data_IF_965661906768
#
_entry.id   IF_965661906768
#
_cell.length_a   1.000
_cell.length_b   1.000
_cell.length_c   1.000
_cell.angle_alpha   90.00
_cell.angle_beta   90.00
_cell.angle_gamma   90.00
#
_symmetry.space_group_name_H-M   'P 1'
#
loop_
_entity.id
_entity.type
_entity.pdbx_description
1 polymer ?
#
# COMPACT_ATOMS: atom_id res chain seq x y z
N UNK A 1 30.84 13.41 -0.09
CA UNK A 1 30.17 12.23 -0.82
C UNK A 1 28.93 12.59 -1.19
N UNK A 2 27.85 12.87 -2.10
CA UNK A 2 26.34 13.07 -2.34
C UNK A 2 26.26 11.50 -2.72
N UNK A 3 25.08 11.00 -1.95
CA UNK A 3 24.92 9.59 -2.14
C UNK A 3 23.69 9.93 -3.43
N UNK A 4 24.11 8.92 -4.42
CA UNK A 4 23.05 9.19 -5.57
C UNK A 4 21.59 8.22 -4.92
N UNK A 5 20.78 8.95 -5.34
CA UNK A 5 19.41 8.19 -5.07
C UNK A 5 19.20 7.48 -6.41
N UNK A 6 19.32 6.02 -6.08
CA UNK A 6 19.31 5.33 -7.68
C UNK A 6 17.51 5.57 -7.96
N UNK A 7 17.25 6.94 -8.65
CA UNK A 7 15.37 6.70 -9.03
C UNK A 7 15.10 5.37 -10.09
N UNK A 8 14.04 4.67 -9.73
CA UNK A 8 13.57 3.57 -10.81
C UNK A 8 13.19 3.85 -12.21
N UNK A 9 14.23 4.82 -12.88
CA UNK A 9 14.01 5.43 -14.20
C UNK A 9 13.73 4.95 -15.40
N UNK A 10 13.67 3.55 -15.69
CA UNK A 10 14.25 2.73 -16.96
C UNK A 10 12.92 1.86 -17.28
N UNK A 11 12.10 1.72 -16.26
CA UNK A 11 11.07 0.66 -16.78
C UNK A 11 9.62 1.82 -16.82
N UNK A 12 9.69 3.38 -16.86
CA UNK A 12 8.51 3.86 -16.88
C UNK A 12 8.19 4.60 -18.67
N UNK A 13 9.25 4.49 -19.07
CA UNK A 13 9.13 4.99 -20.39
C UNK A 13 8.50 3.98 -21.89
N UNK A 14 7.84 2.89 -21.28
CA UNK A 14 6.88 1.97 -22.45
C UNK A 14 5.79 1.38 -21.99
N UNK A 15 4.94 2.26 -20.94
CA UNK A 15 3.88 2.10 -20.79
C UNK A 15 2.93 2.73 -21.26
N UNK A 16 2.13 2.17 -22.48
CA UNK A 16 1.01 2.82 -23.39
C UNK A 16 -0.38 2.28 -22.77
N UNK A 17 -1.17 3.46 -22.45
CA UNK A 17 -2.18 3.28 -21.39
C UNK A 17 -3.20 2.00 -22.30
N UNK A 18 -3.03 1.95 -23.82
CA UNK A 18 -3.41 0.90 -24.29
C UNK A 18 -3.22 -0.36 -23.88
N UNK A 19 -1.70 -0.92 -23.35
CA UNK A 19 -0.99 -2.13 -23.33
C UNK A 19 -1.48 -2.20 -21.67
N UNK A 20 -1.90 -1.10 -20.99
CA UNK A 20 -1.89 -1.23 -19.45
C UNK A 20 -3.31 -1.65 -19.31
N UNK A 21 -4.18 -1.41 -20.25
CA UNK A 21 -5.84 -1.80 -20.10
C UNK A 21 -6.06 -3.77 -20.38
N UNK A 22 -5.18 -3.46 -21.78
CA UNK A 22 -5.21 -4.79 -22.24
C UNK A 22 -3.90 -5.91 -21.37
N UNK A 23 -3.46 -5.49 -20.07
CA UNK A 23 -2.72 -5.94 -19.07
C UNK A 23 -3.63 -7.03 -18.63
N UNK A 24 -3.02 -8.52 -18.42
CA UNK A 24 -3.53 -9.16 -17.55
C UNK A 24 -3.43 -8.94 -16.20
N UNK A 25 -2.58 -7.76 -16.19
CA UNK A 25 -1.87 -7.23 -14.89
C UNK A 25 -3.19 -6.19 -14.37
N UNK A 26 -3.83 -5.73 -15.53
CA UNK A 26 -5.44 -5.19 -15.26
C UNK A 26 -6.45 -5.87 -14.50
N UNK A 27 -6.62 -6.87 -15.53
CA UNK A 27 -7.72 -7.83 -14.37
C UNK A 27 -6.71 -7.86 -13.15
N UNK A 28 -7.48 -7.08 -11.95
CA UNK A 28 -6.55 -7.34 -10.42
C UNK A 28 -6.59 -8.34 -10.33
N UNK A 29 -4.94 -8.37 -9.93
CA UNK A 29 -4.54 -9.70 -9.25
C UNK A 29 -5.43 -10.55 -8.81
N UNK A 30 -6.07 -11.66 -8.89
CA UNK A 30 -7.00 -12.45 -8.41
C UNK A 30 -7.14 -12.64 -6.75
N UNK A 31 -5.39 -13.00 -6.76
CA UNK A 31 -5.29 -12.65 -5.11
C UNK A 31 -4.65 -11.52 -4.93
N UNK A 32 -4.83 -10.54 -4.13
CA UNK A 32 -3.73 -9.85 -3.44
C UNK A 32 -2.80 -10.67 -2.98
N UNK A 33 -1.67 -10.25 -2.75
CA UNK A 33 -0.34 -10.52 -1.75
C UNK A 33 -0.91 -10.76 -0.67
N UNK A 34 -0.58 -12.03 -0.01
CA UNK A 34 -1.07 -12.04 1.22
C UNK A 34 -0.20 -11.09 2.47
N UNK A 35 0.60 -10.51 2.07
CA UNK A 35 1.02 -9.08 2.63
C UNK A 35 -0.32 -8.27 2.84
N UNK A 36 -0.67 -7.70 1.86
CA UNK A 36 -1.18 -6.67 1.81
C UNK A 36 -2.84 -6.90 2.26
N UNK A 37 -3.02 -7.91 2.25
CA UNK A 37 -4.62 -8.59 3.40
C UNK A 37 -4.19 -8.56 4.84
N UNK A 38 -2.82 -9.22 5.35
CA UNK A 38 -2.63 -8.85 7.29
C UNK A 38 -2.23 -7.48 6.94
N UNK A 39 -1.98 -6.94 6.48
CA UNK A 39 -1.97 -5.37 6.47
C UNK A 39 -3.45 -4.26 6.35
N UNK A 40 -4.23 -4.76 5.62
CA UNK A 40 -5.61 -4.64 5.89
C UNK A 40 -6.16 -5.06 7.36
N UNK A 41 -5.68 -6.33 8.03
CA UNK A 41 -6.77 -6.91 8.17
C UNK A 41 -6.31 -6.13 9.83
N UNK A 42 -4.96 -5.38 9.81
CA UNK A 42 -4.53 -5.08 11.03
C UNK A 42 -4.73 -3.53 11.12
N UNK A 43 -5.01 -2.85 10.19
CA UNK A 43 -5.47 -1.76 9.92
C UNK A 43 -6.51 -1.41 10.26
N UNK A 44 -7.51 -1.80 9.66
CA UNK A 44 -9.07 -2.23 9.24
C UNK A 44 -9.71 -3.49 9.78
N UNK A 45 -9.55 -3.98 10.66
CA UNK A 45 -9.68 -5.02 11.17
C UNK A 45 -10.73 -5.93 10.06
N UNK A 46 -10.33 -6.37 9.09
CA UNK A 46 -11.06 -6.57 7.92
C UNK A 46 -10.81 -7.96 8.05
N UNK A 47 -11.63 -8.89 7.95
CA UNK A 47 -11.97 -10.36 8.52
C UNK A 47 -12.06 -10.41 10.16
N UNK A 48 -12.32 -9.18 11.13
CA UNK A 48 -12.52 -9.37 11.86
C UNK A 48 -13.89 -9.51 12.01
N UNK A 49 -14.86 -10.30 13.74
CA UNK A 49 -16.40 -10.40 13.49
C UNK A 49 -16.57 -9.13 14.13
N UNK A 50 -15.78 -8.03 14.45
CA UNK A 50 -15.87 -6.59 15.11
C UNK A 50 -16.24 -5.60 13.98
N UNK A 51 -16.90 -4.88 13.40
CA UNK A 51 -17.41 -4.19 12.39
C UNK A 51 -16.76 -2.94 12.84
N UNK A 52 -15.96 -2.30 12.13
CA UNK A 52 -14.74 -0.80 11.73
C UNK A 52 -15.91 0.48 12.75
N UNK A 53 -15.94 0.53 13.91
CA UNK A 53 -16.12 1.58 14.92
C UNK A 53 -16.20 2.94 14.52
N UNK A 54 -16.43 3.75 13.39
CA UNK A 54 -15.67 5.01 13.60
C UNK A 54 -15.12 5.82 12.43
N UNK A 55 -14.83 5.30 11.25
CA UNK A 55 -14.57 5.80 10.10
C UNK A 55 -15.41 6.80 9.85
N UNK A 56 -15.39 7.94 10.55
CA UNK A 56 -15.94 9.58 10.41
C UNK A 56 -15.42 9.68 9.04
N UNK A 57 -16.55 11.15 8.07
CA UNK A 57 -16.13 11.27 6.92
C UNK A 57 -14.73 12.05 6.86
N UNK A 58 -14.09 11.30 6.33
CA UNK A 58 -12.32 11.55 6.06
C UNK A 58 -12.69 12.07 4.33
N UNK A 59 -12.59 13.41 4.41
CA UNK A 59 -12.61 13.99 2.67
C UNK A 59 -11.67 13.35 1.95
N UNK A 60 -12.29 13.22 0.48
CA UNK A 60 -11.66 12.23 -0.14
C UNK A 60 -10.07 12.70 -0.84
N UNK A 61 -10.05 13.83 -0.95
CA UNK A 61 -8.59 14.43 -1.19
C UNK A 61 -7.75 14.01 0.01
N UNK A 62 -7.85 13.52 0.81
CA UNK A 62 -6.70 12.77 1.50
C UNK A 62 -6.93 11.36 1.53
N UNK A 63 -7.86 10.84 1.28
CA UNK A 63 -8.06 9.52 1.84
C UNK A 63 -6.91 8.69 1.24
N UNK A 64 -6.02 8.92 0.32
CA UNK A 64 -5.05 7.53 -0.63
C UNK A 64 -3.84 8.08 0.16
N UNK A 65 -3.91 9.33 1.05
CA UNK A 65 -2.35 9.46 1.67
C UNK A 65 -2.45 9.26 2.69
N UNK A 66 -3.55 9.12 3.54
CA UNK A 66 -4.04 8.38 4.79
C UNK A 66 -3.81 7.15 4.85
N UNK A 67 -4.39 6.52 3.59
CA UNK A 67 -4.18 4.61 3.94
C UNK A 67 -2.93 4.11 3.66
N UNK A 68 -2.22 5.01 2.60
CA UNK A 68 -0.90 5.07 2.24
C UNK A 68 0.11 4.76 3.57
N UNK A 69 -0.04 5.75 4.19
CA UNK A 69 0.66 5.95 6.00
C UNK A 69 -0.28 4.93 6.40
N UNK A 70 -1.31 4.93 6.88
CA UNK A 70 -1.94 3.58 7.71
C UNK A 70 -0.84 2.34 7.56
N UNK A 71 -1.19 1.90 5.82
CA UNK A 71 -0.98 0.37 5.86
C UNK A 71 0.82 0.94 6.00
N UNK A 72 1.25 1.73 6.10
CA UNK A 72 3.30 1.51 6.06
C UNK A 72 3.55 2.20 7.41
N UNK A 73 2.84 2.33 8.57
CA UNK A 73 2.70 2.14 10.14
C UNK A 73 2.73 0.89 10.72
N UNK A 74 1.69 0.12 9.79
CA UNK A 74 0.92 -1.28 9.77
C UNK A 74 2.54 -2.14 9.79
N UNK A 75 2.87 -2.14 8.46
CA UNK A 75 4.28 -2.57 7.98
C UNK A 75 5.77 -2.53 8.96
N UNK A 76 5.66 -1.26 9.12
CA UNK A 76 6.34 -1.03 10.26
C UNK A 76 6.24 -1.59 11.74
N UNK A 77 5.33 -1.69 12.24
CA UNK A 77 5.01 -2.43 13.84
C UNK A 77 4.58 -3.96 13.11
N UNK A 78 4.48 -4.75 11.97
CA UNK A 78 4.27 -6.30 11.94
C UNK A 78 5.41 -6.73 11.32
N UNK A 79 6.16 -5.83 10.54
CA UNK A 79 7.66 -6.94 10.17
C UNK A 79 8.65 -6.12 10.66
N UNK A 80 8.69 -5.12 11.09
CA UNK A 80 10.01 -4.40 11.88
C UNK A 80 9.89 -4.47 13.54
N UNK A 81 8.75 -4.65 14.13
CA UNK A 81 8.97 -3.93 15.64
C UNK A 81 7.62 -5.63 16.29
N UNK A 82 6.88 -6.54 15.58
CA UNK A 82 6.71 -7.63 16.18
C UNK A 82 6.85 -8.95 14.87
N UNK A 83 7.53 -8.53 14.27
CA UNK A 83 8.43 -9.71 13.67
C UNK A 83 9.14 -10.59 14.91
N UNK A 84 8.97 -11.44 14.96
CA UNK A 84 10.00 -12.38 15.27
C UNK A 84 10.97 -12.71 14.18
N UNK A 85 11.93 -11.28 14.45
CA UNK A 85 13.64 -11.81 13.57
C UNK A 85 13.73 -12.69 14.80
N UNK A 86 14.32 -14.03 14.52
CA UNK A 86 15.09 -14.93 14.88
C UNK A 86 15.91 -14.36 15.37
N UNK A 87 16.16 -13.25 16.42
CA UNK A 87 17.13 -13.08 17.57
C UNK A 87 17.52 -14.04 18.28
N UNK A 88 16.52 -15.31 18.32
CA UNK A 88 16.95 -16.61 19.14
C UNK A 88 18.23 -17.23 18.29
N UNK A 89 18.30 -16.88 17.17
CA UNK A 89 19.70 -17.49 16.73
C UNK A 89 20.78 -16.83 17.51
N UNK A 90 20.65 -15.69 18.01
CA UNK A 90 21.73 -14.88 18.82
C UNK A 90 21.43 -15.32 19.91
N UNK A 91 20.22 -15.54 20.59
CA UNK A 91 20.32 -15.81 21.86
C UNK A 91 20.18 -17.04 22.51
N UNK A 92 19.83 -17.85 21.81
CA UNK A 92 20.17 -19.13 21.56
C UNK A 92 21.34 -20.00 21.62
N UNK A 93 22.73 -19.18 21.37
CA UNK A 93 23.80 -19.74 20.90
C UNK A 93 24.55 -20.12 22.64
N UNK A 94 25.03 -21.42 22.44
CA UNK A 94 25.58 -21.73 24.19
C UNK A 94 26.67 -20.82 24.46
N UNK A 95 26.91 -20.07 23.53
CA UNK A 95 28.06 -19.04 24.00
C UNK A 95 27.42 -17.62 24.72
N UNK A 96 26.26 -17.03 24.17
CA UNK A 96 25.22 -15.89 25.01
C UNK A 96 24.44 -16.46 25.95
N UNK A 97 24.21 -17.99 26.62
CA UNK A 97 23.68 -18.18 27.36
C UNK A 97 24.65 -18.06 28.59
N UNK A 98 25.56 -18.92 28.23
CA UNK A 98 26.81 -18.74 29.03
C UNK A 98 27.40 -17.47 29.55
N UNK A 99 27.40 -16.29 28.19
CA UNK A 99 28.12 -14.90 28.82
C UNK A 99 26.53 -14.38 29.54
N UNK A 100 25.73 -14.65 29.88
CA UNK A 100 24.32 -14.01 30.48
C UNK A 100 24.88 -14.97 31.98
N UNK A 101 24.88 -16.12 31.88
CA UNK A 101 25.21 -16.69 33.45
C UNK A 101 26.23 -16.41 33.84
N UNK A 102 27.43 -15.90 33.14
CA UNK A 102 28.63 -15.55 33.85
C UNK A 102 28.24 -14.14 34.52
N UNK A 103 27.49 -13.38 33.38
CA UNK A 103 27.53 -11.92 34.12
C UNK A 103 25.77 -11.94 35.44
N UNK A 104 25.27 -12.82 35.28
CA UNK A 104 24.52 -13.04 36.61
C UNK A 104 25.23 -13.49 38.22
N UNK A 105 26.07 -14.25 37.59
CA UNK A 105 27.24 -14.43 38.96
C UNK A 105 28.10 -13.26 39.04
N UNK A 106 28.60 -12.09 38.45
CA UNK A 106 29.33 -11.25 38.50
C UNK A 106 28.71 -9.97 38.79
N UNK A 107 27.35 -9.92 38.67
CA UNK A 107 27.22 -8.22 38.13
C UNK A 107 25.39 -8.46 39.33
N UNK A 108 25.77 -7.44 39.91
CA UNK A 108 24.00 -6.98 40.20
C UNK A 108 23.01 -6.71 39.59
N UNK A 109 21.88 -7.40 39.63
CA UNK A 109 21.34 -7.70 38.08
C UNK A 109 20.52 -6.09 37.90
N UNK A 110 20.62 -4.73 38.12
CA UNK A 110 20.66 -3.82 37.73
C UNK A 110 21.57 -3.44 37.07
N UNK A 111 22.80 -3.77 36.96
CA UNK A 111 24.21 -3.64 36.50
C UNK A 111 23.92 -4.87 35.53
N UNK A 112 23.29 -6.00 35.47
CA UNK A 112 23.23 -6.57 33.80
C UNK A 112 22.63 -6.36 33.02
N UNK A 113 21.14 -5.25 33.07
CA UNK A 113 20.72 -4.63 32.53
C UNK A 113 21.48 -3.97 31.41
N UNK A 114 21.98 -2.71 32.19
CA UNK A 114 23.08 -1.60 31.99
C UNK A 114 24.18 -2.35 30.99
N UNK A 115 24.53 -3.27 31.61
CA UNK A 115 26.04 -3.89 30.61
C UNK A 115 25.21 -4.50 29.00
N UNK A 116 24.01 -5.65 29.64
CA UNK A 116 23.44 -6.22 28.24
C UNK A 116 23.44 -4.78 27.49
N UNK A 117 22.36 -3.61 27.56
CA UNK A 117 22.35 -2.49 26.55
C UNK A 117 23.50 -1.95 26.58
N UNK A 118 23.83 -1.50 27.29
CA UNK A 118 25.88 -1.34 26.50
C UNK A 118 26.57 -2.01 25.31
N UNK A 119 25.80 -3.31 25.52
CA UNK A 119 26.37 -3.93 24.63
C UNK A 119 25.97 -4.48 23.39
N UNK A 120 24.38 -4.47 23.23
CA UNK A 120 23.71 -4.15 22.53
C UNK A 120 23.87 -3.28 21.42
N UNK A 121 23.95 -1.92 22.75
CA UNK A 121 24.44 -0.43 21.27
C UNK A 121 25.75 -0.77 21.11
N UNK A 122 26.52 -1.61 21.44
CA UNK A 122 27.97 -1.85 20.91
C UNK A 122 28.14 -2.37 19.46
N UNK A 123 27.02 -3.29 19.56
CA UNK A 123 26.88 -4.25 18.06
C UNK A 123 25.58 -2.87 17.22
N UNK A 124 25.25 -2.48 17.31
CA UNK A 124 24.16 -1.43 16.71
C UNK A 124 24.92 -0.41 16.21
N UNK A 125 25.84 -0.45 17.03
CA UNK A 125 27.09 0.75 16.33
C UNK A 125 27.90 0.36 15.44
N UNK A 126 28.36 -1.17 15.55
CA UNK A 126 29.34 -1.62 14.64
C UNK A 126 28.93 -1.93 12.77
N UNK A 127 30.14 -1.05 12.74
CA UNK A 127 30.02 -0.54 10.78
C UNK A 127 29.12 -1.90 10.29
N UNK A 128 29.36 -2.98 10.52
CA UNK A 128 29.85 -4.10 10.02
C UNK A 128 28.22 -4.48 10.21
N UNK A 129 27.57 -4.66 11.16
CA UNK A 129 25.98 -5.30 11.86
C UNK A 129 25.34 -4.12 11.10
N UNK A 130 25.69 -2.21 10.99
CA UNK A 130 24.55 -1.73 10.18
C UNK A 130 24.80 -1.56 8.82
N UNK A 131 25.86 -2.17 8.04
CA UNK A 131 25.92 -2.74 6.79
C UNK A 131 25.26 -3.88 6.23
N UNK A 132 25.18 -4.97 7.16
CA UNK A 132 25.39 -6.11 6.55
C UNK A 132 23.85 -6.90 6.58
N UNK A 133 23.50 -6.58 8.24
CA UNK A 133 22.71 -6.78 8.74
C UNK A 133 21.03 -5.98 9.01
N UNK A 134 21.62 -4.89 9.11
CA UNK A 134 20.69 -3.92 8.80
C UNK A 134 20.27 -3.39 7.16
N UNK A 135 21.21 -3.03 6.44
CA UNK A 135 20.97 -2.55 5.10
C UNK A 135 20.17 -3.87 4.36
N UNK A 136 20.61 -5.33 4.36
CA UNK A 136 20.30 -5.99 4.06
C UNK A 136 18.65 -6.38 4.62
N UNK A 137 18.37 -6.63 5.51
CA UNK A 137 17.28 -6.25 6.33
C UNK A 137 15.74 -5.33 5.49
N UNK A 138 16.49 -3.92 5.64
CA UNK A 138 15.63 -3.00 4.76
C UNK A 138 15.41 -2.86 3.72
N UNK A 139 16.52 -3.31 2.96
CA UNK A 139 16.58 -3.67 1.45
C UNK A 139 15.38 -4.75 0.75
N UNK A 140 15.02 -5.90 1.91
CA UNK A 140 14.15 -7.04 1.88
C UNK A 140 12.76 -6.40 2.07
N UNK A 141 13.06 -5.93 3.58
CA UNK A 141 11.38 -5.41 3.98
C UNK A 141 10.92 -4.10 2.33
N UNK A 142 11.65 -3.39 2.29
CA UNK A 142 11.13 -2.53 1.14
C UNK A 142 10.56 -2.96 -0.21
N UNK A 143 11.59 -4.04 -0.43
CA UNK A 143 11.06 -4.73 -1.58
C UNK A 143 10.02 -5.10 -1.59
N UNK A 144 9.58 -6.00 -0.25
CA UNK A 144 8.34 -6.71 0.23
C UNK A 144 7.20 -5.50 0.29
N UNK A 145 7.52 -4.53 0.49
CA UNK A 145 6.53 -3.46 0.82
C UNK A 145 6.29 -2.81 -0.38
N UNK A 146 7.12 -2.38 -1.18
CA UNK A 146 7.28 -1.86 -2.96
C UNK A 146 5.84 -3.19 -3.53
N UNK A 147 5.95 -4.67 -2.96
CA UNK A 147 4.96 -5.55 -4.08
C UNK A 147 3.68 -5.77 -3.31
N UNK A 148 3.85 -5.53 -2.02
CA UNK A 148 2.72 -5.49 -1.15
C UNK A 148 1.64 -4.22 -1.83
N UNK A 149 2.56 -3.40 -2.01
CA UNK A 149 1.92 -1.71 -2.61
C UNK A 149 1.40 -1.51 -3.84
N UNK A 150 2.20 -2.29 -4.85
CA UNK A 150 2.19 -2.25 -6.25
C UNK A 150 0.86 -1.89 -7.18
N UNK A 151 -0.34 -2.59 -6.41
CA UNK A 151 -1.73 -2.17 -6.77
C UNK A 151 -2.29 -0.70 -6.80
N UNK A 152 -1.49 -0.32 -5.55
CA UNK A 152 -2.36 1.17 -4.95
C UNK A 152 -0.99 2.09 -6.07
N UNK A 153 0.34 1.81 -5.94
CA UNK A 153 1.38 2.67 -6.55
C UNK A 153 0.83 2.51 -8.09
N UNK A 154 0.45 1.53 -8.36
CA UNK A 154 -0.29 1.36 -10.64
C UNK A 154 -1.45 2.33 -10.41
N UNK A 155 -2.76 2.33 -9.69
CA UNK A 155 -3.30 3.41 -9.23
C UNK A 155 -2.80 4.86 -9.36
N UNK A 156 -1.89 4.77 -8.71
CA UNK A 156 -1.72 6.61 -8.66
C UNK A 156 -0.90 7.30 -10.08
N UNK A 157 -0.17 5.98 -10.60
CA UNK A 157 0.29 6.42 -11.77
C UNK A 157 -0.57 6.39 -13.01
N UNK A 158 -1.61 5.88 -13.37
CA UNK A 158 -2.59 5.40 -13.80
C UNK A 158 -3.49 7.27 -14.04
N UNK A 159 -3.60 7.83 -13.05
CA UNK A 159 -4.22 8.58 -12.81
C UNK A 159 -3.28 10.03 -13.68
N UNK A 160 -1.38 9.66 -13.08
CA UNK A 160 -0.69 10.76 -14.00
C UNK A 160 -0.86 10.30 -15.31
N UNK A 161 -1.17 9.25 -16.29
CA UNK A 161 -1.14 9.12 -16.98
C UNK A 161 -2.21 9.60 -17.99
N UNK A 162 -3.44 9.08 -17.31
CA UNK A 162 -5.22 10.39 -17.60
C UNK A 162 -4.77 11.33 -17.49
N UNK A 163 -4.09 12.27 -16.87
CA UNK A 163 -3.56 13.84 -17.27
C UNK A 163 -3.04 13.99 -18.53
N UNK A 164 -2.59 12.92 -18.98
CA UNK A 164 -2.09 13.60 -20.31
C UNK A 164 -2.47 12.57 -21.92
N UNK A 165 -4.04 12.14 -21.39
CA UNK A 165 -4.42 11.77 -22.39
C UNK A 165 -5.93 12.56 -23.28
N UNK A 166 -5.91 12.04 -24.59
CA UNK A 166 -6.79 13.08 -25.11
C UNK A 166 -8.60 12.25 -24.48
N UNK A 167 -8.56 11.54 -23.66
CA UNK A 167 -9.92 11.44 -23.32
C UNK A 167 -10.10 11.98 -21.99
N UNK A 168 -11.57 12.18 -21.62
CA UNK A 168 -11.24 13.27 -19.83
C UNK A 168 -11.92 11.70 -19.02
N UNK A 169 -11.44 11.69 -18.13
CA UNK A 169 -11.49 10.43 -16.77
C UNK A 169 -12.29 11.02 -15.65
N UNK A 170 -13.24 10.55 -15.53
CA UNK A 170 -14.06 10.29 -13.85
C UNK A 170 -13.65 9.56 -13.04
N UNK A 171 -13.07 10.28 -12.00
CA UNK A 171 -12.24 9.31 -11.03
C UNK A 171 -13.51 8.46 -10.11
N UNK A 172 -13.68 6.83 -10.07
CA UNK A 172 -14.74 7.03 -9.04
C UNK A 172 -14.43 6.18 -7.77
N UNK A 173 -15.00 6.73 -7.03
CA UNK A 173 -14.05 6.76 -5.31
C UNK A 173 -15.58 6.07 -4.74
N UNK A 174 -15.72 4.93 -4.51
CA UNK A 174 -17.16 4.75 -3.86
C UNK A 174 -16.80 5.12 -2.22
N UNK A 175 -17.89 6.39 -1.85
CA UNK A 175 -17.68 6.63 -0.35
C UNK A 175 -18.24 5.17 0.43
N UNK A 176 -17.60 4.92 1.73
CA UNK A 176 -17.73 4.19 2.71
C UNK A 176 -19.08 4.48 2.91
N UNK A 177 -20.23 3.41 3.10
CA UNK A 177 -21.66 3.40 3.39
C UNK A 177 -22.70 3.67 2.35
N UNK A 178 -22.15 3.37 1.33
CA UNK A 178 -22.97 3.94 -0.21
C UNK A 178 -22.92 2.60 -0.65
N UNK A 179 -23.82 2.37 -1.43
CA UNK A 179 -24.35 1.12 -2.07
C UNK A 179 -23.70 0.65 -3.16
N UNK A 180 -23.62 -0.91 -3.03
CA UNK A 180 -22.35 -1.56 -3.91
C UNK A 180 -23.12 -1.40 -5.56
N UNK A 181 -22.41 -0.78 -6.64
CA UNK A 181 -22.74 -1.05 -7.61
C UNK A 181 -22.14 -1.46 -9.03
N UNK A 182 -22.79 -3.11 -9.68
CA UNK A 182 -21.52 -3.74 -10.10
C UNK A 182 -21.22 -3.03 -11.63
N UNK A 183 -21.79 -2.66 -11.55
CA UNK A 183 -21.53 -1.54 -12.81
C UNK A 183 -20.02 -1.05 -12.67
N UNK A 184 -20.01 -0.34 -11.93
CA UNK A 184 -18.76 0.68 -11.06
C UNK A 184 -17.40 -0.30 -10.13
N UNK A 185 -18.21 -1.04 -9.68
CA UNK A 185 -17.46 -1.76 -8.60
C UNK A 185 -17.42 -3.27 -8.56
N UNK A 186 -15.84 -3.84 -7.90
CA UNK A 186 -16.12 -5.01 -7.69
C UNK A 186 -14.94 -5.64 -6.32
N UNK A 187 -15.48 -6.72 -5.75
CA UNK A 187 -15.58 -7.22 -4.64
C UNK A 187 -14.17 -8.34 -4.81
N UNK A 188 -13.11 -7.74 -3.94
CA UNK A 188 -12.03 -9.35 -4.34
C UNK A 188 -12.42 -10.21 -2.86
N UNK A 189 -13.32 -11.69 -3.73
CA UNK A 189 -13.87 -12.77 -2.54
C UNK A 189 -12.19 -13.10 -1.91
N UNK A 190 -11.22 -12.60 -1.70
CA UNK A 190 -9.88 -13.11 -1.24
C UNK A 190 -9.92 -12.18 -0.07
N UNK A 191 -10.51 -10.67 -0.31
CA UNK A 191 -10.26 -10.18 1.08
C UNK A 191 -11.64 -9.86 2.20
N UNK A 192 -12.75 -10.00 0.94
CA UNK A 192 -14.47 -9.93 1.85
C UNK A 192 -15.37 -11.40 1.51
N UNK A 193 -15.46 -11.43 2.56
CA UNK A 193 -15.68 -12.86 2.68
C UNK A 193 -18.01 -13.07 2.85
N UNK A 194 -18.13 -11.98 2.26
CA UNK A 194 -19.22 -11.68 1.72
C UNK A 194 -19.79 -10.69 0.91
N UNK A 195 -20.50 -11.22 -0.17
CA UNK A 195 -21.65 -9.76 -0.67
C UNK A 195 -22.23 -8.78 -0.20
N UNK A 196 -21.48 -7.91 0.63
CA UNK A 196 -21.97 -6.72 1.09
C UNK A 196 -22.82 -5.61 0.08
N UNK A 197 -23.94 -5.75 0.37
CA UNK A 197 -24.40 -4.40 -0.49
C UNK A 197 -23.87 -3.06 -0.41
N UNK A 198 -23.08 -2.94 0.46
CA UNK A 198 -22.96 -1.28 1.23
C UNK A 198 -21.32 -2.00 0.84
N UNK A 199 -20.87 -0.61 0.36
CA UNK A 199 -19.19 -0.17 0.59
C UNK A 199 -18.79 -0.16 1.81
N UNK A 200 -17.64 -0.83 2.54
CA UNK A 200 -17.13 -0.58 3.44
C UNK A 200 -15.89 0.23 3.37
N UNK A 201 -15.09 -0.60 2.59
CA UNK A 201 -14.06 0.41 2.60
C UNK A 201 -13.37 0.00 0.80
N UNK A 202 -12.89 1.57 0.69
CA UNK A 202 -12.63 1.47 -1.01
C UNK A 202 -10.95 1.43 -0.75
N UNK A 203 -10.68 0.32 -1.63
CA UNK A 203 -9.26 0.01 -1.35
C UNK A 203 -8.75 0.16 -3.12
N UNK A 204 -9.04 0.30 -3.76
CA UNK A 204 -8.32 1.16 -5.25
C UNK A 204 -9.86 1.61 -5.98
N UNK A 205 -9.59 2.87 -6.30
CA UNK A 205 -10.29 3.71 -7.14
C UNK A 205 -10.48 3.12 -8.49
N UNK A 206 -12.09 3.05 -9.03
CA UNK A 206 -12.24 2.85 -10.59
C UNK A 206 -12.05 3.95 -11.42
N UNK A 207 -12.07 3.80 -12.60
CA UNK A 207 -11.98 4.98 -13.55
C UNK A 207 -13.16 4.92 -14.68
N UNK A 208 -13.66 6.27 -15.19
CA UNK A 208 -14.66 5.78 -16.29
C UNK A 208 -14.25 6.95 -17.45
N UNK A 209 -13.75 6.42 -18.18
CA UNK A 209 -13.14 6.87 -19.91
C UNK A 209 -14.25 7.24 -20.03
N UNK A 210 -14.27 8.75 -20.70
CA UNK A 210 -15.19 9.53 -21.27
C UNK A 210 -14.47 9.85 -22.46
N UNK A 211 -14.85 9.50 -23.96
CA UNK A 211 -14.14 10.07 -24.64
C UNK A 211 -14.33 11.93 -24.93
N UNK A 212 -13.01 12.31 -24.90
CA UNK A 212 -13.66 13.98 -25.05
C UNK A 212 -14.12 14.47 -26.78
N UNK A 213 -15.89 14.59 -26.43
CA UNK A 213 -16.37 15.13 -27.63
C UNK A 213 -15.17 16.38 -28.45
N UNK A 214 -14.87 15.79 -29.29
CA UNK A 214 -14.29 17.10 -29.94
C UNK A 214 -15.07 17.98 -29.67
N UNK A 215 -15.00 19.08 -29.71
CA UNK A 215 -16.12 20.24 -29.09
C UNK A 215 -15.11 20.83 -30.08
N UNK A 216 -16.23 21.05 -31.24
CA UNK A 216 -16.06 21.87 -32.41
C UNK A 216 -15.96 22.84 -31.95
N UNK A 217 -15.57 24.00 -31.23
CA UNK A 217 -15.73 25.16 -31.06
C UNK A 217 -16.19 25.92 -32.41
N UNK A 218 -17.82 25.76 -32.00
CA UNK A 218 -18.75 26.47 -33.05
C UNK A 218 -18.73 28.45 -32.14
N UNK A 219 -17.73 28.79 -33.20
CA UNK A 219 -17.10 30.21 -33.04
C UNK A 219 -18.65 31.13 -33.12
N UNK A 220 -19.96 30.58 -33.19
CA UNK A 220 -21.65 30.85 -33.06
C UNK A 220 -22.02 31.40 -31.73
N UNK A 221 -21.87 32.02 -31.18
CA UNK A 221 -22.25 32.55 -29.50
C UNK A 221 -21.57 31.67 -28.75
N UNK A 222 -21.42 32.31 -27.63
CA UNK A 222 -21.29 31.80 -25.92
C UNK A 222 -21.84 30.89 -25.63
N UNK A 223 -22.81 30.05 -26.11
CA UNK A 223 -23.47 29.24 -25.36
C UNK A 223 -22.80 27.67 -25.81
N UNK A 224 -22.00 27.37 -24.32
CA UNK A 224 -22.05 25.81 -24.36
C UNK A 224 -23.33 24.91 -24.82
N UNK A 225 -23.76 24.49 -25.98
CA UNK A 225 -24.23 23.19 -25.52
C UNK A 225 -24.17 22.28 -24.79
N UNK A 226 -25.03 21.98 -24.07
CA UNK A 226 -24.99 20.29 -23.06
C UNK A 226 -24.28 19.58 -23.91
N UNK A 227 -23.54 18.87 -23.78
CA UNK A 227 -22.43 17.96 -24.38
C UNK A 227 -23.37 16.57 -24.04
N UNK A 228 -23.78 16.14 -24.97
CA UNK A 228 -24.67 14.87 -25.72
C UNK A 228 -24.27 14.02 -24.08
N UNK A 229 -25.02 12.63 -23.33
CA UNK A 229 -24.65 11.37 -22.98
C UNK A 229 -24.23 10.80 -23.52
N UNK A 230 -22.92 11.26 -23.75
CA UNK A 230 -21.42 10.13 -24.76
C UNK A 230 -21.37 9.50 -23.35
N UNK A 231 -22.32 8.27 -23.53
CA UNK A 231 -21.79 6.84 -22.41
C UNK A 231 -20.29 6.70 -22.49
N UNK A 232 -20.03 6.05 -21.45
CA UNK A 232 -19.05 5.80 -21.29
C UNK A 232 -18.11 4.99 -21.81
N UNK A 233 -16.79 5.08 -22.66
CA UNK A 233 -16.42 3.69 -23.75
C UNK A 233 -15.92 3.00 -22.99
N UNK A 234 -15.74 3.32 -21.60
CA UNK A 234 -14.75 2.02 -20.79
C UNK A 234 -14.97 2.30 -19.47
N UNK A 235 -15.35 1.78 -18.14
CA UNK A 235 -15.32 1.38 -16.94
C UNK A 235 -14.42 0.25 -16.06
N UNK A 236 -13.13 1.18 -15.53
CA UNK A 236 -12.36 0.10 -14.44
C UNK A 236 -12.53 0.46 -13.29
N UNK A 237 -13.32 -0.84 -13.28
CA UNK A 237 -14.24 -0.69 -11.42
C UNK A 237 -13.62 -0.54 -10.52
N UNK A 238 -14.24 0.06 -9.96
CA UNK A 238 -13.58 0.05 -8.11
C UNK A 238 -13.38 -0.93 -7.18
N UNK A 239 -12.01 -1.20 -6.71
CA UNK A 239 -12.30 -2.57 -5.81
C UNK A 239 -12.87 -2.22 -4.46
N UNK A 240 -13.80 -2.67 -3.56
CA UNK A 240 -14.17 -2.41 -2.41
C UNK A 240 -14.23 -3.62 -1.59
N UNK A 241 -14.18 -3.40 -0.30
CA UNK A 241 -14.45 -4.30 0.40
C UNK A 241 -15.68 -3.21 1.27
#
# INVERSE_FOLDING_TARGET
>A
MRKKVLMFQGEFDKLRIMDVIDDPFFSYPKSYSQDLKCLLTDVFGIGSATEPQGMSEVSQDGYSYYLVQALAGAALKSWVFESNFETHHFAQTELHVRFCDNLKLICDPSKVFTLDRAYHMSIIRDPVFSREGVEGTVVQLGKRFAEAFRPIIKTVMLRAEMLVDENDYELLWPKAGSPFSRDEMETSRDICNSASAIVRLPLCPGFKMIPKEKATIRYTGLTVAATGNAGAKCVAKALVC
#
